data_IF_760301988303
#
_entry.id   IF_760301988303
#
_cell.length_a   1.000
_cell.length_b   1.000
_cell.length_c   1.000
_cell.angle_alpha   90.00
_cell.angle_beta   90.00
_cell.angle_gamma   90.00
#
_symmetry.space_group_name_H-M   'P 1'
#
loop_
_entity.id
_entity.type
_entity.pdbx_description
1 polymer ?
#
# COMPACT_ATOMS: atom_id res chain seq x y z
N UNK A 1 17.85 -1.91 3.66
CA UNK A 1 16.75 -1.40 3.97
C UNK A 1 16.27 -1.49 5.33
N UNK A 2 16.20 -1.03 6.24
CA UNK A 2 15.86 -1.71 7.30
C UNK A 2 14.25 -0.57 7.64
N UNK A 3 12.92 -1.29 8.02
CA UNK A 3 11.29 -1.11 8.73
C UNK A 3 11.80 -0.65 9.32
N UNK A 4 11.44 0.88 9.71
CA UNK A 4 11.77 2.26 10.39
C UNK A 4 11.02 3.39 9.91
N UNK A 5 10.33 3.52 10.83
CA UNK A 5 9.77 5.18 10.94
C UNK A 5 9.62 5.96 12.28
N UNK A 6 10.87 5.96 12.94
CA UNK A 6 11.44 6.70 13.97
C UNK A 6 12.13 8.08 13.66
N UNK A 7 12.15 7.94 12.59
CA UNK A 7 13.31 9.62 11.97
C UNK A 7 12.01 10.14 11.33
N UNK A 8 12.43 11.05 10.94
CA UNK A 8 11.45 12.40 10.05
C UNK A 8 12.18 11.98 8.22
N UNK A 9 10.74 11.82 7.58
CA UNK A 9 11.43 12.23 6.16
C UNK A 9 11.03 10.87 5.59
N UNK A 10 10.33 9.92 5.76
CA UNK A 10 10.27 8.84 5.55
C UNK A 10 9.07 8.81 5.14
N UNK A 11 8.25 7.45 4.30
CA UNK A 11 6.87 7.73 3.08
C UNK A 11 6.65 8.44 2.61
N UNK A 12 7.92 9.36 2.23
CA UNK A 12 7.86 10.35 1.11
C UNK A 12 8.22 9.80 -0.43
N UNK A 13 8.80 8.64 -0.57
CA UNK A 13 9.55 7.95 -1.77
C UNK A 13 10.69 8.32 -2.04
N UNK A 14 11.49 9.16 -1.27
CA UNK A 14 12.63 9.78 -2.23
C UNK A 14 13.48 8.78 -1.80
N UNK A 15 14.15 8.05 -3.03
CA UNK A 15 14.72 7.20 -3.18
C UNK A 15 16.58 7.51 -3.22
N UNK A 16 16.34 8.94 -3.18
CA UNK A 16 17.68 9.60 -2.73
C UNK A 16 18.34 9.64 -1.27
N UNK A 17 17.33 10.04 -0.69
CA UNK A 17 17.30 9.81 0.89
C UNK A 17 17.12 8.39 1.47
N UNK A 18 15.99 8.24 0.80
CA UNK A 18 16.34 5.80 0.99
C UNK A 18 17.37 5.14 1.03
N UNK A 19 18.35 5.66 0.22
CA UNK A 19 19.35 5.32 -0.31
C UNK A 19 20.61 5.22 0.59
N UNK A 20 20.41 6.38 1.54
CA UNK A 20 21.42 6.89 1.88
C UNK A 20 20.75 7.20 3.87
N UNK A 21 19.90 6.55 4.31
CA UNK A 21 19.36 6.55 5.74
C UNK A 21 19.35 4.89 5.74
N UNK A 22 18.77 4.42 4.60
CA UNK A 22 18.93 2.60 4.52
C UNK A 22 17.48 2.79 5.38
N UNK A 23 16.74 3.30 5.62
CA UNK A 23 15.57 2.76 6.30
C UNK A 23 14.60 3.81 6.23
N UNK A 24 13.20 3.48 6.88
CA UNK A 24 12.13 3.70 5.94
C UNK A 24 10.38 2.84 5.81
N UNK A 25 9.47 3.17 5.43
CA UNK A 25 8.41 2.70 5.53
C UNK A 25 7.92 1.86 4.12
N UNK A 26 7.32 1.27 4.03
CA UNK A 26 7.01 0.74 2.58
C UNK A 26 6.94 1.39 1.15
N UNK A 27 6.76 2.60 1.18
CA UNK A 27 6.91 3.52 0.22
C UNK A 27 8.63 3.83 -0.22
N UNK A 28 9.30 4.26 0.90
CA UNK A 28 10.72 4.19 1.05
C UNK A 28 11.26 3.24 0.10
N UNK A 29 11.33 1.48 0.62
CA UNK A 29 11.71 0.93 -0.09
C UNK A 29 11.38 0.39 -1.28
N UNK A 30 10.21 0.62 -1.63
CA UNK A 30 9.81 0.66 -3.25
C UNK A 30 9.86 2.06 -3.94
N UNK A 31 10.30 3.04 -3.50
CA UNK A 31 10.62 3.78 -4.14
C UNK A 31 12.91 4.01 -5.11
N UNK A 32 13.20 3.00 -3.74
CA UNK A 32 14.55 2.91 -3.85
C UNK A 32 14.49 1.74 -5.02
N UNK A 33 13.85 0.99 -4.81
CA UNK A 33 13.85 -0.09 -6.02
C UNK A 33 13.03 -0.28 -7.60
N UNK A 34 12.06 0.95 -7.57
CA UNK A 34 11.73 1.31 -8.43
C UNK A 34 13.07 2.37 -9.51
N UNK A 35 13.65 2.88 -8.67
CA UNK A 35 14.67 3.88 -9.03
C UNK A 35 15.62 3.23 -9.45
N UNK A 36 16.59 1.78 -8.71
CA UNK A 36 17.30 1.18 -9.01
C UNK A 36 16.92 0.18 -10.39
N UNK A 37 15.92 -0.40 -10.38
CA UNK A 37 15.18 -1.22 -11.36
C UNK A 37 15.16 -0.48 -13.01
N UNK A 38 14.91 0.95 -12.97
CA UNK A 38 14.50 1.74 -13.77
C UNK A 38 16.39 2.68 -14.11
N UNK A 39 17.46 2.56 -13.40
CA UNK A 39 18.71 2.67 -13.83
C UNK A 39 19.35 1.84 -14.52
N UNK A 40 19.02 0.29 -14.27
CA UNK A 40 19.40 -0.83 -15.75
C UNK A 40 18.60 -1.31 -16.58
N UNK A 41 17.09 0.28 -16.96
CA UNK A 41 16.48 -0.15 -18.04
C UNK A 41 15.43 -1.03 -17.83
N UNK A 42 14.95 -1.52 -16.74
CA UNK A 42 13.97 -2.46 -16.16
C UNK A 42 12.63 -1.00 -16.05
N UNK A 43 11.56 -1.67 -16.53
CA UNK A 43 10.54 -0.55 -16.35
C UNK A 43 9.89 -1.15 -15.58
N UNK A 44 9.58 -0.27 -14.51
CA UNK A 44 9.09 -0.39 -13.11
C UNK A 44 8.16 0.49 -12.57
N UNK A 45 6.86 0.62 -11.87
CA UNK A 45 6.35 1.32 -11.30
C UNK A 45 5.45 1.02 -10.01
N UNK A 46 5.31 1.96 -8.95
CA UNK A 46 4.53 2.40 -7.84
C UNK A 46 3.43 1.81 -7.84
N UNK A 47 2.70 0.81 -7.00
CA UNK A 47 1.61 0.42 -7.16
C UNK A 47 0.87 0.34 -5.22
N UNK A 48 -0.13 1.00 -5.28
CA UNK A 48 -0.60 1.40 -3.60
C UNK A 48 -2.07 0.83 -3.63
N UNK A 49 -2.69 0.22 -2.28
CA UNK A 49 -3.96 -0.04 -1.67
C UNK A 49 -3.66 -0.81 -0.64
N UNK A 50 -4.69 -1.22 -0.12
CA UNK A 50 -5.04 -1.92 0.92
C UNK A 50 -4.63 -3.28 1.01
N UNK A 51 -3.98 -3.97 2.39
CA UNK A 51 -4.11 -5.30 2.57
C UNK A 51 -5.10 -5.59 3.24
N UNK A 52 -5.79 -6.85 3.20
CA UNK A 52 -6.91 -7.63 3.59
C UNK A 52 -6.32 -8.46 4.98
N UNK A 53 -7.20 -8.61 5.69
CA UNK A 53 -6.63 -9.52 6.65
C UNK A 53 -6.92 -11.00 6.05
N UNK A 54 -5.76 -12.06 6.30
CA UNK A 54 -5.39 -13.10 5.96
C UNK A 54 -6.68 -14.08 6.35
N UNK A 55 -7.01 -13.83 7.59
CA UNK A 55 -8.67 -14.20 8.25
C UNK A 55 -9.96 -13.77 7.55
N UNK A 56 -10.07 -15.44 7.33
CA UNK A 56 -11.80 -14.98 6.73
C UNK A 56 -12.90 -14.58 7.07
N UNK A 57 -13.77 -13.93 6.94
CA UNK A 57 -14.80 -13.55 7.44
C UNK A 57 -15.07 -12.00 7.04
N UNK A 58 -15.25 -11.04 8.43
CA UNK A 58 -15.24 -9.29 8.18
C UNK A 58 -14.79 -9.11 8.98
N UNK A 59 -14.22 -7.40 8.59
CA UNK A 59 -12.99 -7.14 9.61
C UNK A 59 -12.93 -5.87 8.89
N UNK A 60 -12.30 -4.74 10.06
CA UNK A 60 -11.36 -3.08 8.97
C UNK A 60 -10.30 -3.83 8.83
N UNK A 61 -9.93 -2.93 7.75
CA UNK A 61 -8.54 -2.74 6.61
C UNK A 61 -7.72 -1.48 7.60
N UNK A 62 -6.64 -2.03 8.06
CA UNK A 62 -5.47 -1.05 8.69
C UNK A 62 -4.87 -0.52 7.56
N UNK A 63 -4.98 1.00 7.55
CA UNK A 63 -3.81 1.47 6.49
C UNK A 63 -3.84 0.93 5.48
N UNK A 64 -2.69 1.40 4.78
CA UNK A 64 -2.52 0.81 3.76
C UNK A 64 -0.98 0.47 2.79
N UNK A 65 -0.85 -0.36 2.10
CA UNK A 65 0.30 -1.36 1.65
C UNK A 65 0.49 -0.79 0.20
N UNK A 66 2.27 -0.63 -0.12
CA UNK A 66 2.57 -0.45 -1.52
C UNK A 66 3.73 -1.35 -1.79
N UNK A 67 3.78 -1.50 -3.45
CA UNK A 67 4.60 -2.21 -3.77
C UNK A 67 5.03 -2.29 -4.88
N UNK A 68 6.07 -2.25 -5.97
CA UNK A 68 6.42 -2.48 -7.02
C UNK A 68 5.69 -3.19 -7.91
N UNK A 69 5.82 -3.10 -9.41
CA UNK A 69 5.55 -3.69 -10.12
C UNK A 69 6.76 -3.58 -11.26
N UNK A 70 7.05 -4.34 -11.77
CA UNK A 70 8.26 -4.31 -13.06
C UNK A 70 7.84 -5.24 -14.45
N UNK A 71 8.00 -4.80 -14.84
CA UNK A 71 7.86 -5.33 -16.58
C UNK A 71 8.40 -6.45 -16.94
N UNK A 72 8.03 -7.36 -17.26
CA UNK A 72 8.76 -8.39 -17.57
C UNK A 72 7.95 -9.13 -18.57
N UNK A 73 9.21 -8.74 -19.93
CA UNK A 73 9.30 -9.34 -21.14
C UNK A 73 7.65 -10.40 -21.50
N UNK A 74 6.72 -10.62 -21.94
CA UNK A 74 6.21 -11.98 -22.26
C UNK A 74 5.01 -12.48 -21.36
N UNK A 75 5.66 -11.62 -19.62
CA UNK A 75 4.10 -11.38 -19.32
C UNK A 75 4.07 -10.76 -18.35
N UNK A 76 4.16 -9.57 -19.01
CA UNK A 76 3.41 -8.23 -18.24
C UNK A 76 4.35 -8.10 -17.00
N UNK A 77 3.43 -6.99 -16.05
CA UNK A 77 3.42 -6.54 -15.30
C UNK A 77 3.71 -7.55 -13.91
N UNK A 78 4.69 -7.54 -12.80
CA UNK A 78 5.24 -8.46 -12.15
C UNK A 78 5.03 -7.97 -11.22
N UNK A 79 4.27 -8.11 -9.67
CA UNK A 79 4.63 -7.58 -8.15
C UNK A 79 5.46 -7.67 -7.55
N UNK A 80 6.74 -7.12 -7.16
CA UNK A 80 7.12 -6.99 -5.83
C UNK A 80 7.54 -6.38 -4.97
N UNK A 81 7.43 -7.21 -3.67
CA UNK A 81 7.66 -6.12 -2.36
C UNK A 81 8.97 -6.80 -1.59
N UNK A 82 9.22 -5.37 -1.59
CA UNK A 82 10.39 -5.64 -0.77
C UNK A 82 10.33 -5.24 0.40
N UNK A 83 9.60 -4.63 0.99
CA UNK A 83 9.44 -4.37 2.42
C UNK A 83 8.64 -5.49 3.05
N UNK A 84 7.79 -6.07 2.38
CA UNK A 84 7.70 -7.63 3.23
C UNK A 84 8.87 -8.52 3.52
N UNK A 85 9.50 -8.16 1.81
CA UNK A 85 10.14 -9.58 1.85
C UNK A 85 11.30 -8.94 3.13
N UNK A 86 11.67 -8.22 3.48
CA UNK A 86 12.51 -7.48 4.41
C UNK A 86 11.98 -7.69 6.23
N UNK A 87 10.80 -7.81 5.88
CA UNK A 87 10.38 -8.50 7.35
C UNK A 87 10.05 -9.39 7.53
N UNK A 88 10.40 -10.34 6.28
CA UNK A 88 10.19 -11.72 6.82
C UNK A 88 11.12 -12.35 5.94
N UNK A 89 12.10 -11.90 5.88
CA UNK A 89 13.68 -12.79 4.96
C UNK A 89 13.16 -14.00 4.46
N UNK A 90 12.81 -14.83 5.10
CA UNK A 90 11.94 -16.29 4.77
C UNK A 90 11.20 -16.60 3.82
N UNK A 91 10.90 -15.52 3.14
CA UNK A 91 9.33 -15.46 1.76
C UNK A 91 10.13 -14.61 0.52
N UNK A 92 11.11 -13.64 1.23
CA UNK A 92 11.71 -12.90 -0.02
C UNK A 92 11.61 -13.56 -1.76
N UNK A 93 11.85 -14.69 -1.41
CA UNK A 93 11.29 -15.13 -2.71
C UNK A 93 10.39 -15.22 -3.69
N UNK A 94 9.22 -15.56 -2.62
CA UNK A 94 7.56 -15.20 -3.02
C UNK A 94 7.28 -13.83 -3.27
N UNK A 95 7.49 -12.98 -2.11
CA UNK A 95 7.74 -11.54 -2.63
C UNK A 95 7.95 -10.59 -3.92
N UNK A 96 8.76 -11.62 -4.72
CA UNK A 96 9.28 -11.43 -5.74
C UNK A 96 8.86 -12.08 -6.65
N UNK A 97 7.89 -11.75 -7.34
CA UNK A 97 7.02 -12.03 -8.28
C UNK A 97 5.71 -12.30 -8.00
N UNK A 98 5.39 -12.52 -6.19
CA UNK A 98 3.89 -12.45 -5.99
C UNK A 98 2.97 -12.26 -5.07
N UNK A 99 1.56 -12.08 -5.03
CA UNK A 99 0.94 -11.23 -4.18
C UNK A 99 0.46 -12.44 -3.76
N UNK A 100 -0.11 -12.58 -2.25
CA UNK A 100 -1.36 -12.98 -1.65
C UNK A 100 -2.75 -12.71 -2.61
N UNK A 101 -3.83 -13.49 -1.97
CA UNK A 101 -4.56 -13.05 -2.58
C UNK A 101 -5.64 -11.84 -2.21
N UNK A 102 -4.93 -11.52 -0.75
CA UNK A 102 -5.23 -10.45 0.75
C UNK A 102 -4.72 -9.53 0.25
N UNK A 103 -4.86 -8.13 -1.13
CA UNK A 103 -4.46 -7.07 -1.61
C UNK A 103 -5.38 -6.36 -2.65
N UNK A 104 -5.73 -5.58 -2.41
CA UNK A 104 -6.80 -4.58 -2.95
C UNK A 104 -6.03 -3.68 -3.60
N UNK A 105 -5.39 -3.42 -5.21
CA UNK A 105 -4.46 -2.09 -5.52
C UNK A 105 -5.93 -1.00 -5.89
N UNK A 106 -5.27 0.53 -5.14
CA UNK A 106 -5.78 0.97 -5.50
C UNK A 106 -6.03 2.25 -6.63
N UNK A 107 -4.56 2.45 -6.41
CA UNK A 107 -3.53 3.44 -7.93
C UNK A 107 -2.19 3.22 -7.95
N UNK A 108 -1.55 3.21 -8.86
CA UNK A 108 -0.77 2.60 -9.76
C UNK A 108 -0.18 5.08 -10.09
N UNK A 109 1.70 4.06 -9.99
CA UNK A 109 2.26 5.56 -9.82
C UNK A 109 2.47 6.26 -8.85
N UNK A 110 3.42 7.32 -9.34
CA UNK A 110 3.16 8.07 -8.34
C UNK A 110 3.32 9.87 -9.21
N UNK A 111 3.21 10.86 -8.18
CA UNK A 111 3.03 12.62 -8.89
C UNK A 111 1.76 12.47 -9.81
N UNK A 112 0.45 11.92 -9.25
CA UNK A 112 -1.38 12.02 -9.76
C UNK A 112 -1.70 12.83 -10.05
N UNK A 113 -2.73 13.48 -11.27
CA UNK A 113 -3.07 14.25 -11.15
C UNK A 113 -4.15 13.35 -11.74
N UNK A 114 -5.51 13.63 -10.50
CA UNK A 114 -6.93 13.41 -10.43
C UNK A 114 -8.08 13.70 -11.80
N UNK A 115 -8.96 12.61 -11.55
CA UNK A 115 -9.53 13.02 -12.79
C UNK A 115 -11.07 13.22 -12.03
N UNK A 116 -12.14 14.38 -11.86
CA UNK A 116 -11.41 15.46 -12.59
C UNK A 116 -9.53 16.15 -11.74
N UNK A 117 -9.33 16.67 -12.94
CA UNK A 117 -7.73 17.58 -12.15
C UNK A 117 -8.37 18.06 -10.47
N UNK A 118 -7.63 17.94 -9.94
CA UNK A 118 -7.53 19.05 -8.58
C UNK A 118 -7.01 20.19 -8.89
N UNK A 119 -7.19 21.11 -8.17
CA UNK A 119 -6.79 22.63 -7.92
C UNK A 119 -5.20 22.38 -7.23
N UNK A 120 -5.45 21.67 -6.55
CA UNK A 120 -3.22 21.51 -5.96
C UNK A 120 -2.61 21.03 -6.51
N UNK A 121 -1.61 20.78 -5.82
CA UNK A 121 -0.37 20.07 -6.60
C UNK A 121 -0.80 18.57 -7.40
N UNK A 122 0.34 17.59 -8.11
CA UNK A 122 0.40 16.73 -7.74
C UNK A 122 0.37 15.57 -6.94
N UNK A 123 -0.65 14.63 -7.00
CA UNK A 123 -0.87 13.64 -5.43
C UNK A 123 0.31 12.62 -5.59
N UNK A 124 1.32 12.48 -4.18
CA UNK A 124 2.28 11.75 -3.96
C UNK A 124 1.83 10.11 -4.56
N UNK A 125 0.66 9.35 -4.02
CA UNK A 125 0.26 8.77 -4.87
C UNK A 125 -1.34 8.78 -3.69
N UNK A 126 -2.38 7.71 -4.27
CA UNK A 126 -3.67 8.40 -3.65
C UNK A 126 -4.39 6.60 -2.92
N UNK A 127 -4.19 6.98 -2.21
CA UNK A 127 -5.12 5.77 -1.20
C UNK A 127 -6.34 5.98 -0.22
N UNK A 128 -6.06 7.38 0.27
CA UNK A 128 -6.78 8.41 1.18
C UNK A 128 -8.08 9.19 0.34
N UNK A 129 -9.22 9.28 0.83
CA UNK A 129 -9.97 10.25 0.58
C UNK A 129 -8.75 11.98 0.10
N UNK A 130 -9.59 12.11 -0.58
CA UNK A 130 -9.13 13.64 -0.82
C UNK A 130 -10.15 14.71 -1.26
N UNK A 131 -9.98 15.87 -0.27
CA UNK A 131 -11.02 17.04 -0.76
C UNK A 131 -10.41 17.85 -0.61
N UNK A 132 -10.42 19.44 -1.53
CA UNK A 132 -9.91 20.71 -1.31
C UNK A 132 -11.41 21.54 -0.71
N UNK A 133 -11.09 22.52 -0.31
CA UNK A 133 -11.86 23.70 0.42
C UNK A 133 -11.41 25.24 -0.29
N UNK A 134 -12.21 25.62 -0.75
CA UNK A 134 -11.48 26.84 -1.61
C UNK A 134 -10.47 26.49 -2.79
N UNK A 135 -10.30 25.53 -3.42
CA UNK A 135 -9.09 25.06 -4.51
C UNK A 135 -7.59 24.76 -3.46
N UNK A 136 -8.43 24.83 -1.97
CA UNK A 136 -6.98 24.11 -0.82
C UNK A 136 -7.04 22.98 -0.48
N UNK A 137 -5.90 21.62 -0.68
CA UNK A 137 -6.37 20.78 -0.12
C UNK A 137 -6.56 20.63 1.88
N UNK A 138 -7.94 19.96 1.55
CA UNK A 138 -8.57 19.70 3.25
C UNK A 138 -7.37 18.84 3.94
N UNK A 139 -7.94 19.36 5.39
CA UNK A 139 -6.67 18.07 6.31
C UNK A 139 -7.16 16.86 5.84
N UNK A 140 -6.60 16.27 7.38
CA UNK A 140 -6.81 14.59 7.56
C UNK A 140 -8.52 14.02 7.47
N UNK A 141 -9.22 13.56 6.27
CA UNK A 141 -9.80 12.78 6.57
C UNK A 141 -10.10 11.98 7.09
N UNK A 142 -11.38 11.49 8.12
CA UNK A 142 -11.48 10.68 8.64
C UNK A 142 -11.85 9.23 7.97
N UNK A 143 -11.79 8.45 8.06
CA UNK A 143 -11.62 6.86 6.74
C UNK A 143 -11.90 6.10 7.59
N UNK A 144 -12.74 4.80 7.45
CA UNK A 144 -13.22 3.59 7.74
C UNK A 144 -13.08 3.05 6.64
N UNK A 145 -12.27 1.51 6.80
CA UNK A 145 -12.51 0.59 5.28
C UNK A 145 -12.77 -0.64 5.92
N UNK A 146 -13.78 -1.10 5.55
CA UNK A 146 -14.26 -2.78 6.19
C UNK A 146 -14.51 -3.61 4.78
N UNK A 147 -14.13 -4.63 5.03
CA UNK A 147 -14.23 -5.90 4.09
C UNK A 147 -14.94 -7.14 4.60
N UNK A 148 -16.16 -7.84 3.86
CA UNK A 148 -16.50 -8.80 4.22
C UNK A 148 -16.75 -10.24 2.97
N UNK A 149 -16.06 -11.23 3.50
CA UNK A 149 -16.25 -12.36 2.55
C UNK A 149 -17.80 -13.05 2.69
N UNK A 150 -18.41 -12.78 1.32
CA UNK A 150 -19.38 -13.09 0.53
C UNK A 150 -20.16 -14.48 0.92
N UNK A 151 -19.33 -15.32 1.16
CA UNK A 151 -19.81 -16.95 1.11
C UNK A 151 -19.08 -17.06 2.65
N UNK A 152 -18.52 -16.31 3.66
CA UNK A 152 -18.25 -16.85 5.27
C UNK A 152 -19.87 -17.22 5.83
N UNK A 153 -19.49 -18.36 6.64
CA UNK A 153 -21.05 -18.29 7.80
C UNK A 153 -20.63 -17.32 8.42
N UNK A 154 -22.35 -16.66 8.14
CA UNK A 154 -22.14 -15.64 9.44
C UNK A 154 -22.33 -15.80 10.57
N UNK A 155 -21.26 -14.70 10.98
CA UNK A 155 -21.20 -15.04 12.32
C UNK A 155 -22.17 -13.76 13.40
N UNK A 156 -23.04 -14.90 13.43
CA UNK A 156 -24.38 -14.07 14.93
C UNK A 156 -23.47 -13.37 15.57
N UNK A 157 -23.23 -12.21 15.71
CA UNK A 157 -23.26 -11.41 17.19
C UNK A 157 -23.81 -11.05 17.80
N UNK A 158 -25.05 -12.09 18.40
CA UNK A 158 -25.91 -11.42 19.34
C UNK A 158 -25.69 -13.01 19.97
N UNK A 159 -24.59 -12.43 20.97
CA UNK A 159 -25.21 -13.51 22.51
C UNK A 159 -25.89 -12.37 23.44
N UNK A 160 -27.00 -11.91 23.80
CA UNK A 160 -27.34 -11.22 24.33
C UNK A 160 -27.49 -12.20 25.69
N UNK A 161 -27.62 -11.43 27.17
CA UNK A 161 -27.31 -12.24 28.12
C UNK A 161 -28.83 -12.81 28.93
N UNK A 162 -28.13 -14.70 28.65
CA UNK A 162 -29.14 -15.21 29.18
C UNK A 162 -29.27 -15.03 30.73
N UNK A 163 -30.67 -14.80 30.77
CA UNK A 163 -31.44 -14.18 32.45
C UNK A 163 -32.34 -15.66 32.82
N UNK A 164 -31.61 -16.39 33.76
CA UNK A 164 -32.64 -17.37 34.63
C UNK A 164 -32.50 -18.69 34.07
N UNK A 165 -32.84 -19.68 35.62
CA UNK A 165 -33.81 -19.31 36.47
C UNK A 165 -32.49 -18.80 37.95
#
# INVERSE_FOLDING_TARGET
MTYDKSDTGWGRGDALYACDVRRGNCTDFHALLIGMARSVGIPARFAIGLPLPGERGAGEVAGYHCWAEMYVGGRGWVPVDASEAAKEPARKDYFFGHHDEDRLEFSRGRHLTLEPPQQGPPLNFFVDPYAEVDGVPHGEIERRITFEDLDAPSTNAESGPEVGP
#
